data_IF_392968390852
#
_entry.id   IF_392968390852
#
_cell.length_a   1.000
_cell.length_b   1.000
_cell.length_c   1.000
_cell.angle_alpha   90.00
_cell.angle_beta   90.00
_cell.angle_gamma   90.00
#
_symmetry.space_group_name_H-M   'P 1'
#
loop_
_entity.id
_entity.type
_entity.pdbx_description
1 polymer ?
#
# COMPACT_ATOMS: atom_id res chain seq x y z
N UNK A 1 -42.17 -0.43 30.56
CA UNK A 1 -41.92 -1.61 29.99
C UNK A 1 -41.71 -1.54 28.79
N UNK A 2 -42.26 -0.86 27.71
CA UNK A 2 -42.18 -0.55 26.09
C UNK A 2 -40.97 0.00 25.89
N UNK A 3 -40.40 0.99 26.53
CA UNK A 3 -39.10 1.66 26.49
C UNK A 3 -37.74 0.94 26.34
N UNK A 4 -37.69 -0.04 27.42
CA UNK A 4 -36.27 -1.22 27.14
C UNK A 4 -36.49 -2.39 26.50
N UNK A 5 -37.53 -2.45 25.84
CA UNK A 5 -37.60 -3.07 24.66
C UNK A 5 -37.38 -2.48 23.24
N UNK A 6 -37.54 -1.68 22.87
CA UNK A 6 -37.55 -0.76 21.91
C UNK A 6 -35.80 0.35 21.36
N UNK A 7 -35.61 0.54 22.96
CA UNK A 7 -34.60 1.68 23.25
C UNK A 7 -33.37 0.86 23.82
N UNK A 8 -32.20 1.58 22.84
CA UNK A 8 -30.80 1.15 23.38
C UNK A 8 -30.77 1.95 24.98
N UNK A 9 -30.17 0.85 26.32
CA UNK A 9 -30.64 2.06 27.26
C UNK A 9 -29.35 2.63 27.84
N UNK A 10 -28.23 2.51 27.04
CA UNK A 10 -27.00 3.29 27.55
C UNK A 10 -27.35 4.97 26.29
N UNK A 11 -27.72 4.56 25.36
CA UNK A 11 -27.78 5.83 24.57
C UNK A 11 -29.47 6.78 24.23
N UNK A 12 -30.21 6.00 24.60
CA UNK A 12 -31.98 6.06 23.73
C UNK A 12 -31.96 6.35 22.83
N UNK A 13 -31.13 6.18 21.84
CA UNK A 13 -31.49 6.13 20.43
C UNK A 13 -32.21 4.32 20.13
N UNK A 14 -33.23 4.29 19.21
CA UNK A 14 -33.00 3.27 19.22
C UNK A 14 -32.49 1.73 19.50
N UNK A 15 -32.75 0.68 19.57
CA UNK A 15 -31.77 -0.52 19.29
C UNK A 15 -32.18 -1.01 17.81
N UNK A 16 -31.40 -1.77 17.11
CA UNK A 16 -31.20 -2.26 15.61
C UNK A 16 -32.51 -2.82 15.18
N UNK A 17 -33.23 -3.61 16.02
CA UNK A 17 -34.07 -4.33 15.35
C UNK A 17 -35.40 -3.59 15.39
N UNK A 18 -35.60 -2.46 16.32
CA UNK A 18 -36.52 -1.24 16.60
C UNK A 18 -36.24 0.03 15.05
N UNK A 19 -35.16 -0.15 14.84
CA UNK A 19 -34.66 0.83 13.80
C UNK A 19 -34.85 0.23 12.72
N UNK A 20 -34.77 -0.78 12.21
CA UNK A 20 -35.06 -1.37 10.82
C UNK A 20 -36.61 -1.65 10.69
N UNK A 21 -37.20 -1.74 11.68
CA UNK A 21 -38.74 -1.81 11.76
C UNK A 21 -39.30 -0.70 11.37
N UNK A 22 -39.02 0.64 12.00
CA UNK A 22 -39.00 2.00 11.86
C UNK A 22 -38.94 2.88 10.26
N UNK A 23 -37.33 2.49 9.69
CA UNK A 23 -36.70 3.07 8.79
C UNK A 23 -37.82 2.20 7.27
N UNK A 24 -37.87 1.04 7.75
CA UNK A 24 -38.46 0.48 6.59
C UNK A 24 -39.87 0.95 6.45
N UNK A 25 -40.85 0.76 7.60
CA UNK A 25 -42.33 1.46 7.43
C UNK A 25 -42.55 3.06 6.60
N UNK A 26 -41.28 3.47 7.31
CA UNK A 26 -41.13 4.82 6.62
C UNK A 26 -40.61 5.08 5.24
N UNK A 27 -39.63 3.94 4.48
CA UNK A 27 -39.29 3.83 3.01
C UNK A 27 -40.95 3.55 2.60
N UNK A 28 -41.60 3.04 3.13
CA UNK A 28 -42.64 2.16 2.24
C UNK A 28 -44.33 3.28 2.08
N UNK A 29 -43.72 4.38 3.17
CA UNK A 29 -44.75 4.98 3.46
C UNK A 29 -44.74 6.72 2.58
N UNK A 30 -43.97 6.79 2.34
CA UNK A 30 -43.46 8.08 1.46
C UNK A 30 -42.53 8.30 0.37
N UNK A 31 -42.78 9.33 -0.19
CA UNK A 31 -42.32 9.90 -1.78
C UNK A 31 -41.23 10.64 -1.76
N UNK A 32 -40.67 10.53 -0.37
CA UNK A 32 -39.29 11.84 0.20
C UNK A 32 -38.35 10.59 -0.13
N UNK A 33 -36.98 11.43 -0.94
CA UNK A 33 -36.05 10.81 -1.17
C UNK A 33 -35.27 11.07 0.39
N UNK A 34 -34.81 9.69 0.43
CA UNK A 34 -33.97 9.37 1.96
C UNK A 34 -32.74 8.85 1.68
N UNK A 35 -31.47 9.10 2.41
CA UNK A 35 -30.26 8.55 2.91
C UNK A 35 -30.13 7.57 3.97
N UNK A 36 -29.33 6.52 3.99
CA UNK A 36 -29.45 6.16 5.20
C UNK A 36 -27.62 5.73 5.72
N UNK A 37 -27.47 6.01 6.28
CA UNK A 37 -26.13 6.36 7.10
C UNK A 37 -25.45 5.98 8.11
N UNK A 38 -24.23 4.70 8.15
CA UNK A 38 -23.93 4.00 8.83
C UNK A 38 -22.43 4.65 9.37
N UNK A 39 -22.31 4.57 11.02
CA UNK A 39 -21.39 5.61 11.35
C UNK A 39 -20.71 4.42 12.56
N UNK A 40 -19.21 4.83 12.82
CA UNK A 40 -18.73 4.17 13.29
C UNK A 40 -17.55 5.09 14.23
N UNK A 41 -16.82 4.83 15.02
CA UNK A 41 -15.66 6.29 15.95
C UNK A 41 -14.49 4.95 15.90
N UNK A 42 -13.39 5.68 15.03
CA UNK A 42 -12.03 5.10 14.85
C UNK A 42 -11.53 5.11 16.08
N UNK A 43 -10.70 4.06 16.23
CA UNK A 43 -10.12 3.40 17.06
C UNK A 43 -10.64 3.16 18.46
N UNK A 44 -11.97 3.65 18.90
CA UNK A 44 -12.93 3.24 20.26
C UNK A 44 -12.31 2.32 20.75
N UNK A 45 -11.53 1.10 20.76
CA UNK A 45 -11.36 0.75 21.72
C UNK A 45 -10.14 0.94 22.02
N UNK A 46 -9.43 2.06 21.85
CA UNK A 46 -7.95 2.37 22.01
C UNK A 46 -8.63 3.40 23.53
N UNK A 47 -9.46 3.99 22.40
CA UNK A 47 -10.59 5.16 23.60
C UNK A 47 -10.89 4.81 25.13
N UNK A 48 -11.49 3.27 25.16
CA UNK A 48 -11.56 2.97 26.18
C UNK A 48 -10.72 2.48 26.94
N UNK A 49 -9.43 1.70 26.37
CA UNK A 49 -8.11 0.81 26.89
C UNK A 49 -7.37 1.98 27.87
N UNK A 50 -7.31 3.35 27.03
CA UNK A 50 -6.38 4.58 27.60
C UNK A 50 -7.43 5.06 29.03
N UNK A 51 -8.51 5.88 28.40
CA UNK A 51 -9.43 6.62 29.38
C UNK A 51 -10.65 6.15 29.74
N UNK A 52 -10.49 4.79 29.88
CA UNK A 52 -11.93 3.88 30.49
C UNK A 52 -13.01 3.92 29.80
N UNK A 53 -14.23 2.61 29.94
CA UNK A 53 -15.33 2.67 29.58
C UNK A 53 -16.27 3.65 29.68
N UNK A 54 -16.37 4.29 31.03
CA UNK A 54 -17.10 5.74 31.44
C UNK A 54 -16.94 6.70 29.73
N UNK A 55 -15.80 6.73 29.82
CA UNK A 55 -15.39 8.20 28.91
C UNK A 55 -15.87 7.56 27.34
N UNK A 56 -15.82 6.56 27.07
CA UNK A 56 -16.26 5.91 25.99
C UNK A 56 -18.19 6.22 25.98
N UNK A 57 -18.73 5.95 26.99
CA UNK A 57 -20.34 5.53 27.07
C UNK A 57 -20.11 7.27 26.92
N UNK A 58 -19.83 8.29 27.66
CA UNK A 58 -19.92 9.79 27.78
C UNK A 58 -20.14 9.93 26.51
N UNK A 59 -19.00 9.64 25.54
CA UNK A 59 -19.03 10.06 23.86
C UNK A 59 -20.49 9.25 23.42
N UNK A 60 -20.83 8.50 23.33
CA UNK A 60 -21.73 7.53 22.92
C UNK A 60 -23.18 8.19 23.16
N UNK A 61 -23.00 8.16 24.48
CA UNK A 61 -24.33 9.14 25.37
C UNK A 61 -24.60 10.84 24.25
N UNK A 62 -23.47 11.51 23.75
CA UNK A 62 -23.49 12.67 23.37
C UNK A 62 -23.34 12.97 21.78
N UNK A 63 -23.04 11.65 22.00
CA UNK A 63 -23.33 11.76 20.18
C UNK A 63 -24.91 11.47 19.91
N UNK A 64 -25.65 10.13 20.54
CA UNK A 64 -26.67 9.96 20.56
C UNK A 64 -27.83 11.16 20.36
N UNK A 65 -27.39 11.73 21.84
CA UNK A 65 -28.09 13.23 21.85
C UNK A 65 -28.15 14.29 21.14
N UNK A 66 -27.03 14.30 20.37
CA UNK A 66 -26.54 15.88 19.67
C UNK A 66 -27.59 15.42 18.17
N UNK A 67 -27.54 14.06 17.97
CA UNK A 67 -27.98 13.28 16.56
C UNK A 67 -29.48 13.79 16.87
N UNK A 68 -29.95 13.07 18.15
CA UNK A 68 -31.71 12.95 18.19
C UNK A 68 -32.39 14.21 18.42
N UNK A 69 -31.18 15.51 18.80
CA UNK A 69 -31.84 16.73 18.81
C UNK A 69 -31.65 17.79 16.97
N UNK A 70 -31.18 17.02 16.06
CA UNK A 70 -31.23 17.33 15.16
C UNK A 70 -31.96 16.35 13.83
N UNK A 71 -32.48 15.31 14.84
CA UNK A 71 -33.70 15.08 13.86
C UNK A 71 -34.89 15.68 13.23
N UNK A 72 -35.55 15.19 12.31
CA UNK A 72 -36.84 16.13 11.78
C UNK A 72 -37.56 14.93 11.84
N UNK A 73 -39.28 15.27 11.84
CA UNK A 73 -40.22 14.35 11.77
C UNK A 73 -40.07 12.88 11.09
N UNK A 74 -39.89 12.11 10.42
CA UNK A 74 -39.84 11.33 9.83
C UNK A 74 -38.35 10.45 9.61
N UNK A 75 -37.25 11.30 10.36
CA UNK A 75 -35.95 10.86 10.26
C UNK A 75 -35.91 9.80 11.45
N UNK A 76 -35.07 8.82 11.83
CA UNK A 76 -34.32 7.54 12.24
C UNK A 76 -33.45 7.67 12.63
N UNK A 77 -32.80 7.16 14.16
CA UNK A 77 -31.62 7.03 14.82
C UNK A 77 -31.73 5.57 15.34
N UNK A 78 -31.03 5.06 15.30
CA UNK A 78 -30.46 3.62 15.67
C UNK A 78 -28.87 3.05 16.22
N UNK A 79 -28.54 2.83 17.19
CA UNK A 79 -27.63 2.10 17.76
C UNK A 79 -27.60 0.28 17.26
N UNK A 80 -26.18 -0.17 16.90
CA UNK A 80 -26.17 -1.32 15.86
C UNK A 80 -25.77 -2.10 16.81
N UNK A 81 -24.24 -1.74 17.25
CA UNK A 81 -23.78 -2.49 18.30
C UNK A 81 -22.32 -1.55 18.91
N UNK A 82 -21.66 -1.31 19.97
CA UNK A 82 -20.82 -0.96 20.76
C UNK A 82 -20.83 0.30 20.37
N UNK A 83 -19.92 1.06 19.05
CA UNK A 83 -19.71 2.20 18.89
C UNK A 83 -20.19 2.54 17.35
N UNK A 84 -21.21 1.57 17.34
CA UNK A 84 -21.78 1.90 15.46
C UNK A 84 -23.79 2.47 15.75
N UNK A 85 -23.54 2.93 14.73
CA UNK A 85 -24.49 3.62 14.79
C UNK A 85 -25.20 3.65 13.53
N UNK A 86 -26.99 3.99 12.75
CA UNK A 86 -27.77 4.14 12.05
C UNK A 86 -28.22 4.76 11.78
N UNK A 87 -28.42 5.50 10.95
CA UNK A 87 -29.39 6.67 10.52
C UNK A 87 -30.11 7.09 9.28
N UNK A 88 -31.51 7.36 9.31
CA UNK A 88 -32.34 7.47 8.22
C UNK A 88 -32.40 9.22 8.31
N UNK A 89 -32.33 9.76 7.35
CA UNK A 89 -32.29 11.09 7.12
C UNK A 89 -33.13 11.52 5.61
N UNK A 90 -34.32 12.52 5.58
CA UNK A 90 -34.30 12.76 4.50
C UNK A 90 -33.90 13.68 4.04
N UNK A 91 -33.76 14.47 2.49
CA UNK A 91 -33.40 15.40 2.13
C UNK A 91 -33.74 15.98 0.76
N UNK A 92 -33.60 17.12 0.68
CA UNK A 92 -33.53 17.81 -0.57
C UNK A 92 -32.75 17.66 -1.47
N UNK A 93 -31.64 18.12 -1.51
CA UNK A 93 -30.26 17.81 -2.03
C UNK A 93 -29.41 17.29 -1.35
N UNK A 94 -28.68 16.55 -2.03
CA UNK A 94 -28.07 15.42 -1.28
C UNK A 94 -26.67 16.24 -0.40
N UNK A 95 -26.36 17.21 -0.89
CA UNK A 95 -25.11 18.08 0.22
C UNK A 95 -25.64 18.32 1.80
N UNK A 96 -27.32 18.48 1.65
CA UNK A 96 -27.93 18.72 3.22
C UNK A 96 -27.21 17.57 4.23
N UNK A 97 -27.02 16.14 3.66
CA UNK A 97 -26.96 15.02 4.52
C UNK A 97 -25.01 15.50 4.98
N UNK A 98 -24.56 15.73 4.10
CA UNK A 98 -22.91 16.12 4.29
C UNK A 98 -22.64 17.26 5.15
N UNK A 99 -23.47 18.23 5.23
CA UNK A 99 -23.50 19.54 5.91
C UNK A 99 -24.41 19.23 7.28
N UNK A 100 -25.04 18.22 7.59
CA UNK A 100 -25.79 18.37 8.72
C UNK A 100 -24.95 16.87 9.52
N UNK A 101 -24.20 15.84 9.32
CA UNK A 101 -23.18 15.00 9.30
C UNK A 101 -21.83 16.01 9.93
N UNK A 102 -21.37 16.89 9.13
CA UNK A 102 -20.16 17.85 9.63
C UNK A 102 -20.48 18.53 10.95
N UNK A 103 -22.01 19.37 11.00
CA UNK A 103 -22.17 19.93 12.21
C UNK A 103 -22.08 19.19 13.57
N UNK A 104 -22.58 17.74 13.11
CA UNK A 104 -22.61 16.83 14.42
C UNK A 104 -21.00 16.34 14.45
N UNK A 105 -20.21 16.41 13.43
CA UNK A 105 -18.63 16.32 14.08
C UNK A 105 -18.08 17.38 14.65
N UNK A 106 -18.70 18.40 14.84
CA UNK A 106 -18.19 19.61 14.89
C UNK A 106 -18.48 19.22 16.48
N UNK A 107 -19.37 19.39 16.48
CA UNK A 107 -20.17 19.51 18.36
C UNK A 107 -19.68 18.51 19.17
N UNK A 108 -19.17 17.26 18.40
CA UNK A 108 -18.72 16.40 19.54
C UNK A 108 -17.30 16.36 19.52
N UNK A 109 -16.50 17.08 18.79
CA UNK A 109 -15.37 17.60 18.58
C UNK A 109 -14.61 18.55 19.61
N UNK A 110 -15.86 19.98 19.76
CA UNK A 110 -16.27 20.79 20.62
C UNK A 110 -16.63 20.55 22.11
N UNK A 111 -17.18 19.51 22.33
CA UNK A 111 -17.90 18.73 23.52
C UNK A 111 -16.76 17.71 24.48
N UNK A 112 -15.95 16.96 23.15
CA UNK A 112 -14.46 16.20 23.70
C UNK A 112 -13.77 17.64 24.26
N UNK A 113 -13.19 18.48 23.53
CA UNK A 113 -12.28 19.31 24.09
C UNK A 113 -12.83 20.26 24.94
N UNK A 114 -13.65 20.50 25.62
CA UNK A 114 -14.15 21.13 26.38
C UNK A 114 -14.05 20.37 27.99
N UNK A 115 -14.99 18.99 28.04
CA UNK A 115 -14.65 17.80 28.51
C UNK A 115 -13.27 17.38 29.08
N UNK A 116 -12.17 17.09 28.26
CA UNK A 116 -11.06 16.22 28.43
C UNK A 116 -9.86 16.83 27.59
N UNK A 117 -9.96 17.90 27.20
CA UNK A 117 -8.42 18.57 26.53
C UNK A 117 -8.04 18.23 25.44
N UNK A 118 -8.51 18.29 24.60
CA UNK A 118 -8.44 18.02 22.89
C UNK A 118 -7.59 16.88 22.14
N UNK A 119 -8.29 15.49 22.94
CA UNK A 119 -8.51 14.37 21.78
C UNK A 119 -9.46 14.15 21.18
N UNK A 120 -8.94 14.53 20.23
CA UNK A 120 -10.50 14.12 18.98
C UNK A 120 -10.70 12.65 18.59
N UNK A 121 -12.13 12.36 18.26
CA UNK A 121 -12.24 11.21 18.60
C UNK A 121 -12.67 11.25 16.64
N UNK A 122 -12.29 10.39 15.90
CA UNK A 122 -12.72 10.77 14.33
C UNK A 122 -13.93 9.34 14.16
N UNK A 123 -15.11 10.41 13.72
CA UNK A 123 -16.26 9.53 13.16
C UNK A 123 -16.04 9.40 11.63
N UNK A 124 -16.17 7.52 11.62
CA UNK A 124 -16.49 7.53 10.01
C UNK A 124 -17.60 7.08 9.70
N UNK A 125 -17.95 7.74 8.16
CA UNK A 125 -19.09 7.75 8.16
C UNK A 125 -19.75 7.04 6.86
N UNK A 126 -20.51 5.88 6.52
CA UNK A 126 -20.77 5.64 5.07
C UNK A 126 -21.57 6.24 4.89
N UNK A 127 -22.54 6.66 3.67
CA UNK A 127 -23.95 7.17 3.35
C UNK A 127 -24.10 6.43 1.96
N UNK A 128 -25.47 6.23 1.97
CA UNK A 128 -26.06 5.71 0.63
C UNK A 128 -27.17 6.35 0.42
N UNK A 129 -27.53 6.67 -0.69
CA UNK A 129 -28.60 7.80 -1.16
C UNK A 129 -29.78 6.71 -2.12
N UNK A 130 -30.62 6.26 -1.74
CA UNK A 130 -31.39 5.26 -1.92
C UNK A 130 -31.75 5.50 -3.38
N UNK A 131 -31.77 6.81 -3.66
CA UNK A 131 -32.24 7.26 -5.60
C UNK A 131 -31.12 6.75 -6.06
N UNK A 132 -29.89 6.04 -5.73
CA UNK A 132 -28.77 5.85 -6.40
C UNK A 132 -28.63 4.45 -6.48
N UNK A 133 -29.73 3.92 -6.12
CA UNK A 133 -29.74 2.42 -6.13
C UNK A 133 -30.73 2.00 -6.40
N UNK A 134 -30.07 0.77 -7.79
CA UNK A 134 -30.66 0.40 -8.83
C UNK A 134 -31.62 -0.80 -8.84
N UNK A 135 -31.52 -0.86 -7.56
CA UNK A 135 -33.01 -2.55 -7.46
C UNK A 135 -33.45 -1.30 -5.95
N UNK A 136 -34.51 -1.98 -6.03
CA UNK A 136 -35.69 -1.35 -4.60
C UNK A 136 -34.97 -2.70 -3.57
N UNK A 137 -34.88 -2.16 -2.45
CA UNK A 137 -34.02 -3.29 -1.65
C UNK A 137 -34.58 -2.81 -0.17
N UNK A 138 -34.46 -4.05 0.26
CA UNK A 138 -34.84 -4.12 1.70
C UNK A 138 -33.82 -3.23 2.60
N UNK A 139 -34.33 -2.95 3.95
CA UNK A 139 -33.36 -2.29 4.78
C UNK A 139 -31.98 -2.78 4.98
N UNK A 140 -32.18 -4.09 5.26
CA UNK A 140 -30.72 -4.98 4.87
C UNK A 140 -29.89 -4.32 4.44
N UNK A 141 -30.43 -4.30 3.08
CA UNK A 141 -29.25 -4.52 1.78
C UNK A 141 -28.90 -2.98 1.68
N UNK A 142 -29.49 -1.99 2.15
CA UNK A 142 -29.36 -0.28 2.37
C UNK A 142 -28.10 -0.19 3.38
N UNK A 143 -28.46 -1.09 4.16
CA UNK A 143 -27.66 -1.17 5.65
C UNK A 143 -26.24 -1.70 5.38
N UNK A 144 -25.82 -2.63 4.82
CA UNK A 144 -25.10 -3.73 3.72
C UNK A 144 -24.37 -2.36 2.96
N UNK A 145 -24.92 -1.56 2.29
CA UNK A 145 -24.25 -0.48 1.12
C UNK A 145 -23.50 0.91 1.81
N UNK A 146 -24.58 1.30 2.87
CA UNK A 146 -23.76 2.39 3.54
C UNK A 146 -22.73 1.78 4.73
N UNK A 147 -22.41 0.63 4.97
CA UNK A 147 -21.43 0.01 6.23
C UNK A 147 -20.34 -0.21 5.01
N UNK A 148 -20.14 -0.58 3.54
CA UNK A 148 -19.45 -1.06 2.63
C UNK A 148 -18.49 0.37 2.33
N UNK A 149 -19.46 1.85 1.98
CA UNK A 149 -19.34 2.87 2.21
C UNK A 149 -18.07 3.26 3.17
N UNK A 150 -18.51 3.29 4.59
CA UNK A 150 -18.03 2.99 5.95
C UNK A 150 -16.54 2.76 5.49
N UNK A 151 -16.55 1.34 5.20
CA UNK A 151 -15.34 0.10 5.21
C UNK A 151 -14.30 1.24 4.54
N UNK A 152 -14.68 1.98 3.61
CA UNK A 152 -14.00 2.89 2.56
C UNK A 152 -13.39 4.20 3.30
N UNK A 153 -13.48 4.15 3.98
CA UNK A 153 -12.81 5.57 5.08
C UNK A 153 -11.78 5.11 5.47
N UNK A 154 -10.34 5.99 5.36
CA UNK A 154 -9.33 5.62 5.34
C UNK A 154 -9.15 6.55 6.72
N UNK A 155 -8.55 5.46 7.79
CA UNK A 155 -7.93 6.24 9.03
C UNK A 155 -6.61 7.58 8.83
N UNK A 156 -6.67 8.54 8.81
CA UNK A 156 -5.07 9.59 8.56
C UNK A 156 -5.80 9.85 7.68
N UNK A 157 -6.62 10.23 6.63
CA UNK A 157 -6.73 10.90 5.59
C UNK A 157 -7.65 12.28 5.92
N UNK A 158 -8.24 13.44 5.75
CA UNK A 158 -8.98 14.54 6.12
C UNK A 158 -10.75 14.19 5.30
N UNK A 159 -10.39 12.51 5.05
CA UNK A 159 -11.98 12.13 4.65
C UNK A 159 -12.91 11.36 6.06
N UNK A 160 -13.68 11.89 6.45
CA UNK A 160 -14.51 11.46 7.24
C UNK A 160 -15.66 10.65 6.95
N UNK A 161 -15.76 11.00 5.46
CA UNK A 161 -17.27 10.28 4.52
C UNK A 161 -17.17 9.74 3.58
N UNK A 162 -17.46 9.15 3.29
CA UNK A 162 -17.81 7.78 2.07
C UNK A 162 -19.33 8.00 1.48
N UNK A 163 -19.55 7.98 0.39
CA UNK A 163 -20.99 7.97 -0.18
C UNK A 163 -20.71 6.25 -1.47
N UNK A 164 -21.65 5.91 -1.02
CA UNK A 164 -21.88 4.30 -1.18
C UNK A 164 -22.17 4.57 -3.08
N UNK A 165 -21.56 3.83 -3.93
CA UNK A 165 -21.48 4.12 -5.10
C UNK A 165 -21.08 2.15 -5.98
N UNK A 166 -21.50 1.90 -6.50
CA UNK A 166 -21.69 0.04 -7.23
C UNK A 166 -20.05 -0.02 -7.60
N UNK A 167 -19.26 0.83 -7.52
CA UNK A 167 -17.60 0.94 -7.54
C UNK A 167 -17.25 0.20 -6.36
N UNK A 168 -17.80 0.83 -4.99
CA UNK A 168 -17.44 -0.11 -4.20
C UNK A 168 -17.70 -1.25 -3.86
N UNK A 169 -18.79 -1.45 -4.19
CA UNK A 169 -19.33 -3.36 -3.99
C UNK A 169 -18.41 -4.29 -5.30
N UNK A 170 -18.35 -3.79 -6.04
CA UNK A 170 -17.19 -4.36 -7.17
C UNK A 170 -15.70 -4.57 -6.64
N UNK A 171 -15.52 -3.44 -6.42
CA UNK A 171 -13.86 -3.56 -5.32
C UNK A 171 -14.47 -4.39 -4.08
N UNK A 172 -14.59 -4.38 -2.99
CA UNK A 172 -15.10 -5.11 -2.05
C UNK A 172 -15.03 -6.79 -2.50
N UNK A 173 -15.95 -7.40 -3.20
CA UNK A 173 -16.02 -8.30 -4.14
C UNK A 173 -14.97 -9.03 -4.53
N UNK A 174 -14.47 -7.84 -5.40
CA UNK A 174 -12.66 -8.52 -5.98
C UNK A 174 -11.92 -8.43 -4.76
N UNK A 175 -11.38 -7.97 -3.61
CA UNK A 175 -11.03 -8.04 -2.58
C UNK A 175 -10.74 -9.18 -2.02
N UNK A 176 -12.10 -9.48 -1.95
CA UNK A 176 -12.83 -11.06 -1.72
C UNK A 176 -12.41 -12.04 -2.27
N UNK A 177 -12.28 -11.61 -3.49
CA UNK A 177 -11.96 -12.88 -4.52
C UNK A 177 -10.61 -13.43 -4.16
N UNK A 178 -9.63 -11.96 -4.69
CA UNK A 178 -8.16 -12.00 -4.10
C UNK A 178 -8.12 -12.64 -2.68
N UNK A 179 -8.89 -12.69 -1.86
CA UNK A 179 -8.27 -13.03 -0.26
C UNK A 179 -8.88 -14.95 -0.30
N UNK A 180 -10.03 -15.09 -1.19
CA UNK A 180 -9.90 -16.34 -1.06
C UNK A 180 -9.45 -17.30 -1.72
N UNK A 181 -8.50 -16.87 -2.47
CA UNK A 181 -7.56 -17.20 -3.59
C UNK A 181 -6.11 -17.66 -2.98
N UNK A 182 -6.36 -16.53 -2.24
CA UNK A 182 -4.29 -16.36 -1.95
C UNK A 182 -3.76 -17.59 -1.75
N UNK A 183 -4.34 -18.53 -0.94
CA UNK A 183 -3.21 -19.61 -0.13
C UNK A 183 -3.10 -20.29 -1.13
N UNK A 184 -4.10 -20.50 -2.11
CA UNK A 184 -4.36 -21.86 -2.66
C UNK A 184 -3.24 -21.74 -4.04
N UNK A 185 -3.05 -20.20 -4.30
CA UNK A 185 -2.46 -19.80 -5.76
C UNK A 185 -0.87 -19.77 -5.58
N UNK A 186 -0.73 -20.01 -3.65
CA UNK A 186 0.69 -20.28 -3.41
C UNK A 186 1.45 -21.50 -3.59
N UNK A 187 0.27 -22.73 -3.42
CA UNK A 187 0.27 -23.96 -3.81
C UNK A 187 0.85 -24.61 -5.12
N UNK A 188 -0.35 -23.46 -5.56
CA UNK A 188 -0.66 -23.76 -6.94
C UNK A 188 0.47 -23.38 -7.96
N UNK A 189 1.55 -22.34 -7.64
CA UNK A 189 2.56 -21.73 -8.40
C UNK A 189 2.24 -20.60 -9.29
N UNK A 190 0.87 -20.06 -8.77
CA UNK A 190 0.38 -19.29 -9.82
C UNK A 190 0.99 -17.98 -9.65
N UNK A 191 2.16 -17.34 -8.93
CA UNK A 191 2.85 -16.31 -8.90
C UNK A 191 4.64 -16.85 -9.71
N UNK A 192 4.55 -15.74 -10.68
CA UNK A 192 5.23 -15.76 -11.01
C UNK A 192 6.34 -14.90 -11.16
N UNK A 193 8.00 -14.60 -11.15
CA UNK A 193 8.63 -13.76 -10.91
C UNK A 193 9.22 -13.12 -12.27
N UNK A 194 8.99 -12.22 -12.09
CA UNK A 194 9.61 -11.21 -13.57
C UNK A 194 10.93 -10.47 -13.53
N UNK A 195 11.87 -10.21 -14.44
CA UNK A 195 13.46 -9.85 -13.51
C UNK A 195 13.15 -7.94 -14.74
N UNK A 196 13.41 -7.08 -13.87
CA UNK A 196 13.59 -5.85 -14.54
C UNK A 196 15.34 -5.62 -14.08
N UNK A 197 15.89 -5.67 -15.51
CA UNK A 197 17.14 -5.01 -15.52
C UNK A 197 17.51 -3.57 -15.08
N UNK A 198 18.73 -3.47 -14.15
CA UNK A 198 19.18 -2.40 -13.77
C UNK A 198 20.59 -2.14 -14.63
N UNK A 199 20.74 -1.06 -15.43
CA UNK A 199 21.79 -0.73 -16.79
C UNK A 199 22.81 -0.14 -15.93
N UNK A 200 23.82 -0.43 -15.42
CA UNK A 200 25.42 0.24 -15.63
C UNK A 200 25.23 1.61 -16.16
N UNK A 201 25.45 2.68 -15.81
CA UNK A 201 25.46 3.73 -16.81
C UNK A 201 26.54 4.50 -17.51
N UNK A 202 27.52 3.70 -16.80
CA UNK A 202 29.11 3.53 -17.16
C UNK A 202 29.27 2.42 -18.56
N UNK A 203 29.27 1.68 -17.95
CA UNK A 203 29.72 0.25 -19.29
C UNK A 203 28.37 0.31 -20.11
N UNK A 204 27.01 0.16 -19.95
CA UNK A 204 25.28 0.30 -20.77
C UNK A 204 25.02 -1.12 -20.45
N UNK A 205 25.72 -1.90 -19.72
CA UNK A 205 25.04 -3.20 -19.88
C UNK A 205 24.45 -3.41 -18.08
N UNK A 206 22.89 -4.58 -18.53
CA UNK A 206 22.43 -4.63 -17.19
C UNK A 206 23.01 -5.86 -16.55
N UNK A 207 23.26 -5.15 -15.48
CA UNK A 207 24.80 -5.83 -14.03
C UNK A 207 23.76 -5.83 -12.92
N UNK A 208 22.45 -5.72 -12.74
CA UNK A 208 21.46 -5.95 -11.92
C UNK A 208 19.68 -6.03 -12.32
N UNK A 209 19.66 -7.21 -11.28
CA UNK A 209 18.04 -6.78 -11.64
C UNK A 209 17.09 -6.98 -10.28
N UNK A 210 16.42 -6.08 -10.54
CA UNK A 210 14.71 -6.46 -9.67
C UNK A 210 13.90 -7.61 -9.84
N UNK A 211 13.66 -8.53 -8.91
CA UNK A 211 12.43 -9.36 -8.85
C UNK A 211 11.25 -9.00 -8.76
N UNK A 212 10.28 -8.75 -9.79
CA UNK A 212 8.93 -7.95 -9.55
C UNK A 212 7.73 -9.32 -9.55
N UNK A 213 7.15 -9.97 -8.50
CA UNK A 213 5.94 -10.52 -8.78
C UNK A 213 4.59 -10.35 -9.80
N UNK A 214 4.34 -11.00 -10.30
CA UNK A 214 3.14 -11.37 -10.95
C UNK A 214 2.34 -12.29 -10.72
N UNK A 215 0.90 -12.31 -10.38
CA UNK A 215 0.31 -13.22 -10.42
C UNK A 215 -0.70 -13.54 -11.68
N UNK A 216 -0.09 -14.65 -12.33
CA UNK A 216 -0.75 -15.63 -13.17
C UNK A 216 -1.91 -16.89 -12.70
N UNK A 217 -3.29 -16.10 -13.05
CA UNK A 217 -4.48 -17.18 -12.42
C UNK A 217 -4.00 -18.36 -13.81
N UNK A 218 -4.96 -19.03 -13.35
CA UNK A 218 -5.29 -20.50 -13.60
C UNK A 218 -5.95 -20.25 -15.38
N UNK A 219 -7.01 -19.17 -15.60
CA UNK A 219 -7.43 -18.84 -16.67
C UNK A 219 -6.12 -18.23 -17.71
N UNK A 220 -4.82 -18.11 -17.10
CA UNK A 220 -3.74 -17.01 -17.95
C UNK A 220 -3.93 -15.55 -18.10
N UNK A 221 -4.80 -14.80 -16.90
CA UNK A 221 -4.73 -14.07 -16.69
C UNK A 221 -4.13 -13.14 -15.57
N UNK A 222 -2.92 -12.22 -15.81
CA UNK A 222 -1.86 -11.45 -15.51
C UNK A 222 -2.43 -10.30 -14.58
N UNK A 223 -2.72 -10.45 -13.00
CA UNK A 223 -2.87 -9.37 -11.92
C UNK A 223 -1.80 -8.69 -11.36
N UNK A 224 -1.58 -7.14 -11.43
CA UNK A 224 -0.38 -6.87 -11.24
C UNK A 224 -0.50 -6.57 -9.29
N UNK A 225 0.65 -6.29 -9.26
CA UNK A 225 1.27 -6.70 -8.01
C UNK A 225 0.20 -5.36 -7.35
N UNK A 226 0.01 -4.25 -7.49
CA UNK A 226 -0.59 -2.99 -6.93
C UNK A 226 -2.34 -3.41 -6.72
N UNK A 227 -2.74 -4.42 -7.15
CA UNK A 227 -3.99 -5.07 -7.16
C UNK A 227 -4.15 -6.46 -6.12
N UNK A 228 -2.98 -7.09 -5.93
CA UNK A 228 -3.49 -8.02 -4.84
C UNK A 228 -1.75 -7.86 -3.19
N UNK A 229 -0.93 -7.25 -3.59
CA UNK A 229 0.18 -7.18 -2.69
C UNK A 229 -0.75 -6.33 -1.36
N UNK A 230 -1.54 -5.05 -1.76
CA UNK A 230 -2.40 -4.37 -0.37
C UNK A 230 -2.94 -5.37 0.57
N UNK A 231 -3.71 -6.13 -0.32
CA UNK A 231 -4.56 -7.69 0.41
C UNK A 231 -3.84 -8.35 1.02
N UNK A 232 -2.39 -8.61 0.56
CA UNK A 232 -1.88 -9.78 1.22
C UNK A 232 -1.45 -8.89 2.50
N UNK A 233 -1.14 -7.99 2.31
CA UNK A 233 -0.54 -6.97 3.63
C UNK A 233 -1.24 -6.86 4.57
N UNK A 234 -2.82 -6.71 4.61
CA UNK A 234 -3.75 -6.24 5.37
C UNK A 234 -4.07 -7.79 6.08
N UNK A 235 -3.81 -8.65 4.92
CA UNK A 235 -4.43 -10.34 5.45
C UNK A 235 -3.23 -10.96 6.55
N UNK A 236 -1.76 -10.01 6.62
CA UNK A 236 -0.53 -10.75 7.08
C UNK A 236 -0.14 -12.04 6.18
N UNK A 237 -0.40 -11.99 5.06
CA UNK A 237 0.03 -12.98 4.07
C UNK A 237 1.19 -12.72 3.14
N UNK A 238 1.83 -11.49 3.32
CA UNK A 238 2.40 -11.08 2.51
C UNK A 238 3.74 -12.09 2.82
N UNK A 239 4.22 -11.87 4.07
CA UNK A 239 5.79 -12.89 4.44
C UNK A 239 5.58 -14.21 3.59
N UNK A 240 4.79 -14.81 3.06
CA UNK A 240 4.73 -15.61 2.93
C UNK A 240 4.46 -16.19 1.24
N UNK A 241 4.45 -14.46 0.79
CA UNK A 241 4.31 -14.28 -0.53
C UNK A 241 6.34 -14.06 -0.68
N UNK A 242 6.33 -13.12 -0.31
CA UNK A 242 7.79 -12.45 0.52
C UNK A 242 8.45 -14.05 0.31
N UNK A 243 8.38 -14.91 1.14
CA UNK A 243 9.43 -15.94 0.92
C UNK A 243 9.38 -16.70 0.13
N UNK A 244 8.27 -17.28 -1.02
CA UNK A 244 8.27 -17.59 -1.64
C UNK A 244 8.60 -17.13 -3.43
N UNK A 245 8.95 -16.04 -3.39
CA UNK A 245 9.49 -15.30 -4.01
C UNK A 245 11.06 -15.43 -4.21
N UNK A 246 11.63 -15.10 -3.03
CA UNK A 246 12.93 -15.34 -2.73
C UNK A 246 12.95 -16.84 -3.17
N UNK A 247 12.24 -17.83 -2.69
CA UNK A 247 12.95 -18.94 -2.90
C UNK A 247 12.78 -19.10 -4.53
N UNK A 248 12.32 -18.91 -5.02
CA UNK A 248 12.22 -19.03 -6.95
C UNK A 248 13.28 -17.93 -7.63
N UNK A 249 13.91 -16.73 -6.79
CA UNK A 249 15.21 -16.26 -6.93
C UNK A 249 16.54 -16.94 -7.16
N UNK A 250 16.43 -17.40 -5.12
CA UNK A 250 17.57 -18.98 -4.86
C UNK A 250 17.75 -19.86 -6.04
N UNK A 251 16.43 -19.63 -6.33
CA UNK A 251 16.66 -21.11 -7.82
C UNK A 251 17.17 -20.96 -8.51
N UNK A 252 16.86 -19.78 -9.62
CA UNK A 252 16.97 -19.17 -10.77
C UNK A 252 18.54 -18.75 -10.44
N UNK A 253 19.21 -18.62 -9.37
CA UNK A 253 20.66 -18.01 -9.24
C UNK A 253 21.40 -19.27 -9.49
N UNK A 254 20.73 -20.29 -8.18
CA UNK A 254 21.43 -21.66 -8.42
C UNK A 254 21.26 -22.39 -9.37
N UNK A 255 20.50 -22.79 -10.38
CA UNK A 255 20.21 -23.00 -11.48
C UNK A 255 21.16 -22.64 -12.79
N UNK A 256 21.74 -21.52 -12.80
CA UNK A 256 22.54 -21.00 -13.49
C UNK A 256 23.82 -20.76 -13.04
N UNK A 257 24.77 -20.94 -11.61
CA UNK A 257 25.35 -21.48 -11.39
C UNK A 257 26.22 -22.78 -11.85
N UNK A 258 24.49 -23.86 -11.39
CA UNK A 258 25.38 -25.11 -11.30
C UNK A 258 25.63 -25.24 -12.84
N UNK A 259 25.07 -24.33 -13.86
CA UNK A 259 25.35 -24.92 -15.57
C UNK A 259 26.80 -24.08 -15.77
N UNK A 260 27.58 -22.84 -14.62
CA UNK A 260 28.49 -22.31 -14.86
C UNK A 260 27.63 -20.95 -15.97
N UNK A 261 26.62 -20.82 -16.29
CA UNK A 261 26.08 -19.15 -16.54
C UNK A 261 26.35 -18.36 -15.29
N UNK A 262 26.96 -17.11 -16.32
CA UNK A 262 27.08 -15.77 -15.63
C UNK A 262 26.20 -15.38 -14.51
N UNK A 263 25.93 -14.91 -13.68
CA UNK A 263 24.82 -14.55 -12.26
C UNK A 263 25.15 -13.10 -11.88
N UNK A 264 23.86 -12.24 -11.95
CA UNK A 264 24.02 -11.08 -11.51
C UNK A 264 23.15 -10.88 -9.92
N UNK A 265 23.95 -9.96 -9.75
CA UNK A 265 22.82 -9.46 -8.14
C UNK A 265 21.16 -9.28 -8.46
N UNK A 266 20.76 -9.86 -7.78
CA UNK A 266 19.26 -9.87 -7.86
C UNK A 266 18.67 -9.39 -6.65
N UNK A 267 18.05 -7.86 -6.56
CA UNK A 267 17.22 -7.53 -5.23
C UNK A 267 15.82 -8.19 -5.35
N UNK A 268 15.46 -8.54 -4.29
CA UNK A 268 13.87 -8.68 -3.59
C UNK A 268 13.11 -8.28 -3.10
N UNK A 269 11.85 -7.44 -3.40
CA UNK A 269 11.11 -6.55 -2.02
C UNK A 269 10.69 -7.65 -1.12
N UNK A 270 10.70 -6.67 0.21
CA UNK A 270 10.49 -7.53 1.22
C UNK A 270 9.59 -6.05 2.25
N UNK A 271 8.09 -6.67 2.34
CA UNK A 271 7.68 -6.16 3.00
C UNK A 271 8.28 -5.54 4.48
N UNK A 272 7.38 -4.46 5.17
CA UNK A 272 7.84 -4.54 6.23
C UNK A 272 7.40 -5.01 7.65
N UNK A 273 6.29 -5.48 7.20
CA UNK A 273 5.63 -6.86 8.30
C UNK A 273 6.63 -8.24 8.49
N UNK A 274 7.50 -7.99 7.65
CA UNK A 274 8.80 -9.25 7.90
C UNK A 274 9.78 -8.62 8.99
N UNK A 275 9.80 -7.41 8.99
CA UNK A 275 10.70 -6.59 10.05
C UNK A 275 10.00 -6.90 11.67
N UNK A 276 9.12 -6.91 11.58
CA UNK A 276 8.77 -7.27 12.84
C UNK A 276 8.30 -9.37 13.49
N UNK A 277 8.70 -10.13 12.58
CA UNK A 277 9.18 -11.05 12.98
C UNK A 277 10.15 -11.30 13.04
N UNK A 278 10.68 -11.76 14.46
CA UNK A 278 11.95 -12.13 15.29
C UNK A 278 12.86 -13.05 14.30
N UNK A 279 12.42 -14.18 13.36
CA UNK A 279 12.75 -15.11 12.67
C UNK A 279 13.50 -14.68 11.63
N UNK A 280 13.40 -13.35 11.12
CA UNK A 280 13.00 -13.16 9.64
C UNK A 280 14.36 -13.08 9.09
N UNK A 281 15.39 -12.68 9.60
CA UNK A 281 17.11 -12.93 8.99
C UNK A 281 17.34 -14.43 8.98
N UNK A 282 16.69 -15.12 9.83
CA UNK A 282 17.09 -16.41 10.46
C UNK A 282 16.57 -17.18 8.66
N UNK A 283 15.10 -17.00 8.33
CA UNK A 283 14.95 -17.83 7.80
C UNK A 283 15.34 -16.86 6.21
N UNK A 284 15.16 -16.09 5.96
CA UNK A 284 16.58 -16.02 4.87
C UNK A 284 17.69 -16.08 4.67
N UNK A 285 18.28 -16.35 5.60
CA UNK A 285 19.49 -17.26 5.46
C UNK A 285 19.53 -18.63 5.92
N UNK A 286 18.55 -19.30 6.07
CA UNK A 286 18.53 -20.78 5.99
C UNK A 286 18.03 -21.05 4.13
N UNK A 287 17.29 -19.90 3.93
CA UNK A 287 16.92 -20.46 2.10
C UNK A 287 18.17 -20.30 1.78
N UNK A 288 18.94 -19.18 1.36
CA UNK A 288 20.46 -18.54 1.00
C UNK A 288 21.30 -19.87 0.86
N UNK A 289 21.43 -20.32 2.26
CA UNK A 289 22.00 -22.04 2.41
C UNK A 289 21.74 -22.87 1.70
N UNK A 290 20.46 -22.96 1.93
CA UNK A 290 19.61 -24.09 1.30
C UNK A 290 19.95 -24.50 -0.14
N UNK A 291 19.96 -23.29 -0.95
CA UNK A 291 20.45 -22.90 -2.38
C UNK A 291 21.85 -22.71 -2.47
N UNK A 292 22.79 -22.51 -1.45
CA UNK A 292 24.19 -22.35 -0.98
C UNK A 292 24.34 -21.47 -2.22
N UNK A 293 23.73 -20.20 -2.11
CA UNK A 293 24.04 -19.05 -2.70
C UNK A 293 24.86 -17.90 -2.49
N UNK A 294 25.80 -17.92 -3.47
CA UNK A 294 27.59 -16.96 -2.94
C UNK A 294 27.17 -15.20 -1.98
N UNK A 295 27.74 -14.66 -1.52
CA UNK A 295 27.61 -13.16 -0.72
C UNK A 295 27.05 -12.57 -1.78
N UNK A 296 26.85 -11.74 -2.32
CA UNK A 296 26.31 -10.30 -2.30
C UNK A 296 25.61 -10.69 -3.69
N UNK A 297 25.29 -11.87 -3.99
CA UNK A 297 24.16 -12.19 -5.30
C UNK A 297 22.69 -11.66 -4.57
N UNK A 298 22.47 -11.72 -3.71
CA UNK A 298 20.98 -11.08 -3.09
C UNK A 298 21.08 -9.62 -2.36
N UNK A 299 20.57 -9.11 -2.94
CA UNK A 299 19.69 -7.80 -2.42
C UNK A 299 18.36 -7.66 -2.01
N UNK A 300 18.03 -7.35 -0.79
CA UNK A 300 17.09 -7.18 -0.03
C UNK A 300 16.90 -5.64 -0.05
N UNK A 301 15.80 -5.45 -0.74
CA UNK A 301 15.21 -4.19 -0.84
C UNK A 301 13.70 -3.62 0.25
N UNK A 302 14.01 -2.51 0.71
CA UNK A 302 12.87 -1.96 1.89
C UNK A 302 12.45 -0.67 1.31
N UNK A 303 11.84 -0.39 1.96
CA UNK A 303 10.83 1.14 2.10
C UNK A 303 11.35 2.06 2.71
N UNK A 304 11.60 2.97 2.30
CA UNK A 304 11.66 4.34 3.21
C UNK A 304 10.77 4.26 4.31
N UNK A 305 9.39 4.00 4.39
CA UNK A 305 8.36 3.96 5.36
C UNK A 305 8.81 3.23 6.79
N UNK A 306 9.98 2.16 6.85
CA UNK A 306 10.16 1.18 7.54
C UNK A 306 10.77 1.81 8.63
N UNK A 307 11.49 2.65 8.06
CA UNK A 307 12.82 3.88 9.39
C UNK A 307 12.09 4.21 10.05
N UNK A 308 10.71 5.25 9.75
CA UNK A 308 9.52 5.78 10.50
C UNK A 308 9.48 4.95 12.12
N UNK A 309 9.33 3.74 11.84
CA UNK A 309 8.90 3.15 13.24
C UNK A 309 9.78 2.75 14.23
N UNK A 310 11.23 2.33 14.09
CA UNK A 310 12.63 1.81 14.53
C UNK A 310 13.89 2.54 14.23
N UNK A 311 14.33 3.58 14.31
CA UNK A 311 15.22 3.34 13.71
C UNK A 311 16.50 2.74 13.96
N UNK A 312 16.29 2.56 15.51
CA UNK A 312 17.60 1.49 16.13
C UNK A 312 17.45 0.11 15.84
N UNK A 313 15.93 -0.37 15.89
CA UNK A 313 15.84 -1.88 15.25
C UNK A 313 16.20 -2.02 14.31
N UNK A 314 15.78 -1.33 13.08
CA UNK A 314 16.24 -1.08 11.51
C UNK A 314 17.86 -1.33 11.71
N UNK A 315 18.24 -0.72 11.99
CA UNK A 315 20.06 -0.69 11.92
C UNK A 315 20.19 -1.63 12.33
N UNK A 316 20.43 -2.26 13.12
CA UNK A 316 20.40 -3.66 13.85
C UNK A 316 20.00 -5.19 13.33
N UNK A 317 18.86 -4.98 12.60
CA UNK A 317 18.43 -6.03 11.75
C UNK A 317 18.73 -5.79 9.94
N UNK A 318 19.53 -4.58 9.41
CA UNK A 318 20.72 -4.40 8.73
C UNK A 318 21.46 -4.66 8.74
N UNK A 319 22.37 -4.28 9.79
CA UNK A 319 23.53 -4.82 10.07
C UNK A 319 23.99 -6.59 9.97
N UNK A 320 22.79 -7.37 10.79
CA UNK A 320 22.75 -8.40 10.24
C UNK A 320 22.74 -9.12 9.40
N UNK A 321 21.83 -8.68 8.68
CA UNK A 321 21.68 -9.21 6.91
C UNK A 321 22.74 -9.30 6.53
N UNK A 322 23.30 -7.90 6.48
CA UNK A 322 24.86 -7.76 5.62
C UNK A 322 25.96 -8.57 6.38
N UNK A 323 25.96 -9.04 7.27
CA UNK A 323 26.95 -10.16 7.84
C UNK A 323 26.54 -11.46 7.34
N UNK A 324 25.49 -11.86 7.11
CA UNK A 324 25.07 -12.99 6.56
C UNK A 324 25.38 -12.87 5.01
N UNK A 325 25.90 -11.68 4.16
CA UNK A 325 26.48 -11.82 3.09
C UNK A 325 25.45 -10.73 2.18
N UNK A 326 23.84 -10.21 2.44
CA UNK A 326 23.14 -9.73 2.09
C UNK A 326 24.19 -8.28 1.44
N UNK A 327 22.89 -7.92 0.49
CA UNK A 327 23.19 -6.36 0.22
C UNK A 327 21.75 -5.74 0.47
N UNK A 328 21.56 -4.38 0.93
CA UNK A 328 20.69 -3.78 1.37
C UNK A 328 20.76 -2.46 0.51
N UNK A 329 19.11 -2.30 -0.19
CA UNK A 329 18.75 -0.98 -0.50
C UNK A 329 17.35 -0.59 -0.01
N UNK A 330 17.52 0.85 -0.18
CA UNK A 330 16.64 1.72 0.58
C UNK A 330 15.72 1.86 -0.96
N UNK A 331 14.20 1.47 -0.38
CA UNK A 331 13.64 1.83 -2.21
C UNK A 331 12.25 3.02 -1.77
N UNK A 332 11.98 3.18 -2.74
CA UNK A 332 11.32 4.24 -2.74
C UNK A 332 11.44 5.83 -2.07
N UNK A 333 12.88 6.67 -1.84
CA UNK A 333 13.31 7.44 -1.03
C UNK A 333 12.99 8.71 -2.73
N UNK A 334 12.35 9.52 -0.83
CA UNK A 334 11.71 10.98 -1.63
C UNK A 334 10.64 10.67 -1.80
N UNK A 335 9.61 9.63 -1.41
CA UNK A 335 7.99 9.80 -1.53
C UNK A 335 7.65 9.76 -0.04
N UNK A 336 8.27 9.99 0.95
CA UNK A 336 7.93 10.45 2.02
C UNK A 336 8.85 11.22 3.19
N UNK A 337 8.92 11.98 4.14
CA UNK A 337 9.74 12.76 5.24
C UNK A 337 11.21 12.04 5.07
N UNK A 338 12.03 12.34 3.81
CA UNK A 338 13.18 11.61 3.59
C UNK A 338 14.02 12.10 4.55
N UNK A 339 14.17 10.81 5.84
CA UNK A 339 15.60 11.35 6.86
C UNK A 339 16.95 11.28 6.35
N UNK A 340 17.67 12.61 6.00
CA UNK A 340 19.00 12.23 6.17
C UNK A 340 19.63 11.44 6.86
N UNK A 341 19.16 11.09 8.41
CA UNK A 341 18.99 10.73 9.44
C UNK A 341 19.50 9.11 8.94
N UNK A 342 18.67 8.25 8.32
CA UNK A 342 18.57 7.57 7.80
C UNK A 342 19.86 6.60 6.95
N UNK A 343 20.50 7.53 6.06
CA UNK A 343 21.88 7.39 5.38
C UNK A 343 22.73 7.82 6.57
N UNK A 344 22.96 8.31 7.40
CA UNK A 344 23.84 8.23 7.99
C UNK A 344 24.40 7.13 9.26
N UNK A 345 22.72 6.74 9.77
CA UNK A 345 22.70 5.52 10.91
C UNK A 345 22.55 4.45 10.34
N UNK A 346 21.50 3.77 8.53
CA UNK A 346 21.92 2.59 8.62
C UNK A 346 22.67 1.83 7.56
N UNK A 347 23.30 1.14 7.32
CA UNK A 347 24.71 0.79 7.05
C UNK A 347 24.11 0.33 5.06
N UNK A 348 23.80 0.94 4.29
CA UNK A 348 23.26 0.35 3.12
C UNK A 348 23.86 0.53 1.96
N UNK A 349 23.42 -0.44 0.82
CA UNK A 349 25.11 -0.55 -0.46
C UNK A 349 24.17 0.21 -1.25
N UNK A 350 22.59 0.21 -1.95
CA UNK A 350 22.08 0.74 -2.73
C UNK A 350 21.14 1.60 -2.01
N UNK A 351 20.40 3.02 -2.49
CA UNK A 351 19.82 3.90 -2.48
C UNK A 351 18.89 4.27 -4.03
N UNK A 352 17.49 4.05 -4.15
CA UNK A 352 16.89 3.61 -4.95
C UNK A 352 16.19 5.62 -5.35
N UNK A 353 16.17 6.06 -5.87
CA UNK A 353 15.48 6.98 -6.50
C UNK A 353 14.27 7.11 -7.36
N UNK A 354 12.99 7.01 -6.47
CA UNK A 354 11.85 7.00 -6.83
C UNK A 354 11.64 8.18 -7.79
N UNK A 355 10.81 7.35 -9.16
CA UNK A 355 10.20 7.79 -10.19
C UNK A 355 9.35 9.41 -10.52
N UNK A 356 8.93 9.88 -9.05
CA UNK A 356 8.63 10.97 -8.78
C UNK A 356 9.54 12.23 -9.05
N UNK A 357 10.87 12.17 -8.67
CA UNK A 357 11.41 12.94 -9.27
C UNK A 357 11.97 13.51 -10.31
N UNK A 358 11.42 12.24 -11.55
CA UNK A 358 11.77 12.01 -12.80
C UNK A 358 10.21 12.55 -13.77
N UNK A 359 9.19 12.97 -12.85
CA UNK A 359 8.13 13.05 -13.74
C UNK A 359 8.19 14.66 -13.74
N UNK A 360 7.31 15.04 -14.96
CA UNK A 360 7.20 16.26 -15.95
C UNK A 360 6.75 17.10 -14.52
N UNK A 361 7.52 17.80 -14.35
CA UNK A 361 6.89 18.85 -13.03
C UNK A 361 7.38 20.49 -13.45
N UNK A 362 6.50 21.40 -12.86
CA UNK A 362 6.31 22.61 -13.03
C UNK A 362 8.00 23.77 -12.83
N UNK A 363 8.65 22.70 -11.70
CA UNK A 363 10.10 22.96 -11.17
C UNK A 363 11.07 22.13 -11.75
N UNK A 364 11.39 22.10 -12.62
CA UNK A 364 12.31 20.80 -13.05
C UNK A 364 13.61 21.38 -12.95
N UNK A 365 13.93 22.65 -12.81
CA UNK A 365 15.51 23.24 -12.35
C UNK A 365 15.82 22.70 -10.97
N UNK A 366 14.24 22.45 -10.40
CA UNK A 366 14.96 22.55 -8.61
C UNK A 366 14.62 21.09 -8.00
N UNK A 367 14.11 20.42 -9.01
CA UNK A 367 13.74 18.84 -9.00
C UNK A 367 15.28 18.55 -9.64
N UNK A 368 15.99 19.42 -10.87
CA UNK A 368 17.41 18.63 -10.69
C UNK A 368 18.54 18.92 -9.86
N UNK A 369 18.75 19.74 -9.38
CA UNK A 369 19.09 20.47 -7.95
C UNK A 369 19.17 19.71 -6.85
N UNK A 370 18.29 19.26 -7.14
CA UNK A 370 18.18 18.54 -5.22
C UNK A 370 18.44 16.72 -5.82
N UNK A 371 18.07 15.95 -6.90
CA UNK A 371 18.33 15.06 -7.28
C UNK A 371 20.53 14.80 -7.37
N UNK A 372 20.59 15.87 -8.00
CA UNK A 372 22.11 16.16 -7.69
C UNK A 372 22.91 16.34 -6.37
N UNK A 373 22.26 16.93 -5.59
CA UNK A 373 22.64 17.28 -3.99
C UNK A 373 22.36 15.69 -3.22
N UNK A 374 21.40 15.19 -3.96
CA UNK A 374 21.37 13.68 -3.34
C UNK A 374 22.62 12.36 -3.51
N UNK A 375 22.60 12.45 -5.04
CA UNK A 375 23.70 11.78 -5.89
C UNK A 375 24.76 12.08 -5.24
N UNK A 376 25.02 13.51 -5.11
CA UNK A 376 26.80 13.74 -4.43
C UNK A 376 26.81 13.45 -3.31
N UNK A 377 25.80 14.16 -2.54
CA UNK A 377 26.05 13.11 -1.27
C UNK A 377 25.82 11.60 -0.73
N UNK A 378 25.03 10.99 -1.41
CA UNK A 378 25.04 9.05 -1.64
C UNK A 378 26.57 8.54 -1.66
N UNK A 379 27.05 9.40 -3.27
CA UNK A 379 28.51 9.08 -3.84
C UNK A 379 29.66 9.04 -3.36
N UNK A 380 29.09 9.89 -2.33
CA UNK A 380 30.32 10.35 -0.70
C UNK A 380 30.34 9.62 0.33
N UNK A 381 29.22 9.18 0.26
CA UNK A 381 29.05 7.72 1.17
C UNK A 381 29.24 6.98 1.09
N UNK A 382 29.98 6.34 -0.59
CA UNK A 382 30.30 4.92 -1.06
C UNK A 382 28.79 4.22 -0.80
N UNK A 383 27.95 4.64 -1.50
CA UNK A 383 26.70 4.14 -1.20
C UNK A 383 26.45 4.25 -2.54
N UNK A 384 25.37 3.16 -3.62
CA UNK A 384 25.29 3.17 -4.97
C UNK A 384 23.88 3.84 -5.31
N UNK A 385 23.45 4.52 -6.14
CA UNK A 385 22.30 5.32 -6.37
C UNK A 385 21.98 4.38 -7.58
N UNK A 386 20.19 3.92 -7.31
CA UNK A 386 19.66 3.71 -8.72
C UNK A 386 18.73 4.52 -8.84
N UNK A 387 18.41 5.17 -10.12
CA UNK A 387 17.27 6.09 -10.73
C UNK A 387 16.23 5.45 -11.28
N UNK A 388 14.94 5.24 -10.76
CA UNK A 388 13.86 4.46 -11.08
C UNK A 388 12.69 5.40 -12.29
N UNK A 389 12.53 4.42 -12.93
CA UNK A 389 10.74 5.06 -13.78
C UNK A 389 11.98 6.03 -14.71
N UNK A 390 12.63 5.90 -15.26
CA UNK A 390 13.41 6.53 -16.09
C UNK A 390 13.02 6.01 -17.62
N UNK A 391 12.05 7.08 -18.35
CA UNK A 391 11.71 6.83 -19.49
C UNK A 391 11.97 7.51 -21.37
N UNK A 392 13.45 8.03 -20.65
CA UNK A 392 13.40 9.22 -21.63
C UNK A 392 15.05 9.58 -22.26
N UNK A 393 15.49 9.52 -23.52
CA UNK A 393 16.92 9.79 -23.53
C UNK A 393 17.33 11.02 -22.58
N UNK A 394 17.09 12.15 -22.28
CA UNK A 394 17.05 13.38 -21.62
C UNK A 394 17.26 13.25 -20.10
N UNK A 395 16.57 12.33 -19.11
CA UNK A 395 17.00 11.92 -18.06
C UNK A 395 17.98 10.89 -18.43
N UNK A 396 18.08 9.85 -18.96
CA UNK A 396 19.60 9.49 -18.76
C UNK A 396 20.83 10.37 -18.87
N UNK A 397 21.23 11.33 -19.89
CA UNK A 397 21.81 11.99 -20.06
C UNK A 397 22.25 12.51 -18.52
N UNK A 398 20.97 13.35 -18.25
CA UNK A 398 21.11 14.08 -17.16
C UNK A 398 21.82 13.50 -15.80
N UNK A 399 21.00 11.83 -15.59
CA UNK A 399 21.66 10.89 -14.60
C UNK A 399 23.29 10.61 -14.72
N UNK A 400 23.45 10.36 -15.92
CA UNK A 400 25.12 10.67 -16.51
C UNK A 400 25.85 12.00 -15.92
N UNK A 401 25.42 12.76 -16.40
CA UNK A 401 25.96 14.09 -16.07
C UNK A 401 26.11 14.31 -14.30
N UNK A 402 25.77 13.84 -13.60
CA UNK A 402 25.18 13.73 -12.54
C UNK A 402 26.04 12.66 -11.62
N UNK A 403 26.66 11.53 -12.64
CA UNK A 403 27.07 10.14 -11.63
C UNK A 403 26.49 9.12 -10.99
N UNK A 404 25.13 9.21 -11.32
CA UNK A 404 24.07 8.44 -10.86
C UNK A 404 24.71 6.99 -11.44
N UNK A 405 25.30 6.20 -10.42
CA UNK A 405 25.22 4.41 -11.07
C UNK A 405 25.24 3.75 -11.70
N UNK A 406 23.34 3.64 -11.64
CA UNK A 406 22.50 2.79 -12.29
C UNK A 406 21.23 3.52 -12.53
N UNK A 407 20.52 3.04 -13.79
CA UNK A 407 19.07 2.99 -13.82
C UNK A 407 17.87 2.13 -14.18
N UNK A 408 16.86 2.08 -13.69
CA UNK A 408 16.08 1.68 -14.06
C UNK A 408 14.67 2.09 -14.75
N UNK A 409 14.41 1.56 -15.55
CA UNK A 409 13.33 1.98 -15.82
C UNK A 409 12.62 1.44 -18.05
N UNK A 410 11.67 2.06 -18.10
CA UNK A 410 11.48 1.87 -19.63
C UNK A 410 12.18 1.70 -21.06
N UNK A 411 12.68 2.95 -20.54
CA UNK A 411 13.68 3.64 -21.81
C UNK A 411 14.99 2.35 -21.93
N UNK A 412 15.25 1.18 -20.71
CA UNK A 412 16.16 0.17 -21.71
C UNK A 412 14.89 -1.05 -21.64
N UNK A 413 14.46 -1.17 -20.41
CA UNK A 413 13.85 -2.13 -20.29
C UNK A 413 12.05 -2.50 -19.41
N UNK A 414 11.21 -3.58 -19.88
CA UNK A 414 10.33 -3.61 -18.71
C UNK A 414 10.99 -4.73 -18.40
N UNK A 415 9.90 -4.92 -16.88
CA UNK A 415 9.98 -6.28 -16.38
C UNK A 415 10.10 -7.70 -17.34
N UNK A 416 10.73 -8.33 -17.21
CA UNK A 416 10.58 -9.63 -18.44
C UNK A 416 11.16 -11.20 -17.47
N UNK A 417 9.89 -11.96 -18.40
CA UNK A 417 9.82 -13.17 -17.66
C UNK A 417 11.26 -13.85 -17.65
N UNK A 418 11.65 -15.03 -17.08
CA UNK A 418 12.34 -15.28 -16.81
C UNK A 418 13.53 -16.02 -17.72
N UNK A 419 12.69 -16.48 -19.02
CA UNK A 419 13.20 -16.79 -20.42
C UNK A 419 14.12 -15.75 -21.15
N UNK A 420 13.32 -14.83 -21.05
CA UNK A 420 13.81 -12.91 -21.79
C UNK A 420 15.02 -12.94 -20.79
N UNK A 421 14.71 -12.86 -19.78
CA UNK A 421 15.95 -11.84 -18.58
C UNK A 421 17.16 -13.02 -19.19
N UNK A 422 16.78 -14.35 -19.04
CA UNK A 422 18.52 -14.89 -19.35
C UNK A 422 18.58 -15.04 -20.63
N UNK A 423 17.90 -14.40 -21.62
CA UNK A 423 18.76 -14.23 -23.09
C UNK A 423 19.20 -12.58 -23.30
N UNK A 424 19.05 -11.91 -22.20
CA UNK A 424 19.93 -10.66 -22.09
C UNK A 424 21.35 -10.91 -21.18
N UNK A 425 21.14 -12.09 -20.47
CA UNK A 425 22.08 -12.23 -19.73
C UNK A 425 23.04 -13.30 -20.39
N UNK A 426 23.02 -14.31 -21.06
CA UNK A 426 23.70 -14.63 -21.78
C UNK A 426 24.34 -13.83 -23.00
N UNK A 427 23.60 -12.25 -23.83
CA UNK A 427 24.23 -12.27 -24.85
C UNK A 427 25.13 -10.93 -24.32
N UNK A 428 24.88 -10.52 -23.13
CA UNK A 428 25.57 -8.92 -22.01
C UNK A 428 27.12 -9.77 -21.61
N UNK A 429 27.11 -10.91 -21.71
CA UNK A 429 28.20 -12.01 -21.14
C UNK A 429 28.98 -12.11 -22.16
N UNK A 430 28.30 -12.61 -23.43
CA UNK A 430 29.33 -13.00 -24.41
C UNK A 430 29.69 -11.81 -25.24
N UNK A 431 29.51 -10.76 -25.16
CA UNK A 431 30.12 -9.62 -25.35
C UNK A 431 30.91 -9.03 -24.56
N UNK A 432 30.81 -9.35 -23.15
CA UNK A 432 32.10 -8.85 -22.10
C UNK A 432 33.41 -10.20 -22.45
N UNK A 433 32.88 -11.01 -22.71
CA UNK A 433 34.67 -12.02 -23.22
C UNK A 433 35.00 -11.65 -24.45
N UNK A 434 34.32 -11.22 -25.18
CA UNK A 434 34.64 -10.76 -26.94
C UNK A 434 35.31 -9.27 -27.07
N UNK A 435 34.95 -8.33 -25.99
CA UNK A 435 35.41 -7.32 -26.64
C UNK A 435 36.56 -6.68 -25.63
N UNK A 436 37.28 -6.16 -25.96
CA UNK A 436 38.60 -5.46 -25.53
C UNK A 436 38.06 -4.49 -24.79
N UNK A 437 38.97 -3.91 -23.48
CA UNK A 437 38.22 -2.89 -22.46
C UNK A 437 37.69 -1.21 -23.10
N UNK A 438 37.83 -0.85 -24.45
CA UNK A 438 37.70 0.25 -25.07
C UNK A 438 36.29 0.54 -25.69
N UNK A 439 35.81 -0.68 -26.14
CA UNK A 439 34.50 -0.54 -27.08
C UNK A 439 33.16 -1.19 -26.77
N UNK A 440 33.16 -0.36 -25.35
CA UNK A 440 31.60 -0.64 -24.71
C UNK A 440 30.63 0.28 -25.05
N UNK A 441 31.33 1.63 -25.23
CA UNK A 441 30.18 3.00 -25.90
C UNK A 441 29.42 2.57 -26.98
N UNK A 442 29.76 1.93 -27.81
CA UNK A 442 28.71 1.63 -28.90
C UNK A 442 28.28 0.71 -28.76
N UNK A 443 27.99 -0.82 -27.94
CA UNK A 443 26.77 -1.27 -27.74
C UNK A 443 25.47 -1.06 -26.88
N UNK A 444 25.76 0.44 -26.69
CA UNK A 444 24.36 1.20 -25.70
C UNK A 444 23.55 1.66 -26.74
N UNK A 445 24.75 1.82 -28.09
CA UNK A 445 23.47 2.50 -29.16
C UNK A 445 22.67 1.64 -30.29
N UNK A 446 23.39 0.35 -30.56
CA UNK A 446 22.66 -0.56 -31.06
C UNK A 446 21.86 -0.98 -30.37
N UNK A 447 21.82 -1.87 -29.24
CA UNK A 447 20.32 -2.30 -28.59
C UNK A 447 19.13 -1.70 -28.79
N UNK A 448 19.11 0.24 -28.25
CA UNK A 448 18.36 1.31 -28.87
C UNK A 448 18.07 1.26 -30.01
N UNK A 449 18.25 0.47 -31.21
CA UNK A 449 17.60 0.75 -32.51
C UNK A 449 16.87 -0.53 -32.44
N UNK A 450 17.05 -1.24 -31.69
CA UNK A 450 16.40 -2.95 -31.91
C UNK A 450 15.41 -3.09 -31.13
N UNK A 451 15.46 -2.60 -30.24
CA UNK A 451 13.91 -2.54 -29.63
C UNK A 451 12.66 -1.73 -30.15
N UNK A 452 12.71 -0.62 -31.18
CA UNK A 452 12.12 0.57 -31.63
C UNK A 452 11.58 0.11 -33.52
N UNK A 453 11.72 -0.75 -33.56
CA UNK A 453 11.21 -1.96 -34.91
C UNK A 453 10.39 -2.84 -34.56
#
# INVERSE_FOLDING_TARGET
>A
LYDITTKDPLTGAYNFETFKKKAQKLLTQTTKKYSLSYVDFADFKYINDVFGYKYGDEILINYAATISNELRTGEVLGRVSADNFVILRYYNEKNDIMVRQQQVDIKITEFMHDMYGGQAVSVQCGICYLEDLAEDLQIEGILDRANYARKTVKTGLNRKYAVYDESIRKQLRYEKSIENRMLKSLENEEFLVYFQPKVDLQTGLATQAEALVRWQTDEGLIIPPDKFIPIFEKKYLISSLDQYVFKKVCAFIRRRLDAGLPVNTISVNVSRLQFYNSDFVKTYEDIKNKFRIPDHLLEIEITESIAFDNVTFLEKTVSELKSKGFLISIDDFGTGFSSLSLLKNIPIDVLKIDQSFFRESIHKEKDNIVIKGIIDLVNKLSIRTVAEGIETAEQVAFLKSVNCNMIQGYFFYRPLPEDKFEAILNKEYAVKETAPAADSKVLAAENWTLQNN
#
